data_IF_339819308389
#
_entry.id   IF_339819308389
#
_cell.length_a   1.000
_cell.length_b   1.000
_cell.length_c   1.000
_cell.angle_alpha   90.00
_cell.angle_beta   90.00
_cell.angle_gamma   90.00
#
_symmetry.space_group_name_H-M   'P 1'
#
loop_
_entity.id
_entity.type
_entity.pdbx_description
1 polymer ?
#
# COMPACT_ATOMS: atom_id res chain seq x y z
N UNK A 1 16.04 0.47 5.52
CA UNK A 1 16.20 0.00 3.90
C UNK A 1 14.78 0.73 3.23
N UNK A 2 14.66 1.85 2.41
CA UNK A 2 13.79 1.88 1.67
C UNK A 2 13.69 2.08 0.34
N UNK A 3 12.76 2.32 -0.49
CA UNK A 3 12.54 2.14 -1.93
C UNK A 3 11.06 2.52 -2.49
N UNK A 4 10.99 3.59 -3.42
CA UNK A 4 9.94 4.39 -3.78
C UNK A 4 9.52 3.77 -5.54
N UNK A 5 8.63 3.95 -5.34
CA UNK A 5 8.03 3.88 -6.95
C UNK A 5 7.11 4.52 -7.20
N UNK A 6 6.81 5.22 -8.33
CA UNK A 6 6.02 5.87 -8.96
C UNK A 6 5.27 5.48 -10.14
N UNK A 7 4.33 5.56 -10.53
CA UNK A 7 3.50 4.84 -11.37
C UNK A 7 2.73 6.14 -12.07
N UNK A 8 3.07 5.96 -13.00
CA UNK A 8 1.73 7.39 -13.83
C UNK A 8 1.57 6.64 -15.40
N UNK A 9 0.10 6.86 -16.09
CA UNK A 9 -0.97 7.25 -15.49
C UNK A 9 -1.55 6.25 -14.43
N UNK A 10 -1.19 5.26 -13.75
CA UNK A 10 -2.03 4.06 -12.74
C UNK A 10 -2.55 4.50 -11.59
N UNK A 11 -3.64 3.66 -11.82
CA UNK A 11 -4.32 3.73 -10.43
C UNK A 11 -4.45 1.99 -10.10
N UNK A 12 -4.14 1.88 -9.18
CA UNK A 12 -4.30 0.30 -8.79
C UNK A 12 -5.82 -0.30 -8.82
N UNK A 13 -5.83 -1.22 -8.91
CA UNK A 13 -7.47 -2.60 -8.38
C UNK A 13 -6.57 -2.75 -7.06
N UNK A 14 -8.22 -2.23 -6.71
CA UNK A 14 -7.93 -2.92 -4.73
C UNK A 14 -7.64 -4.30 -4.22
N UNK A 15 -7.60 -5.05 -5.30
CA UNK A 15 -7.19 -6.10 -4.97
C UNK A 15 -5.59 -6.49 -5.46
N UNK A 16 -5.50 -5.47 -6.43
CA UNK A 16 -3.64 -5.79 -6.83
C UNK A 16 -2.77 -4.80 -5.41
N UNK A 17 -3.40 -4.27 -4.41
CA UNK A 17 -3.21 -2.92 -3.71
C UNK A 17 -3.02 -4.19 -2.25
N UNK A 18 -4.50 -5.30 -2.32
CA UNK A 18 -4.17 -6.05 -1.67
C UNK A 18 -3.07 -7.27 -1.58
N UNK A 19 -2.92 -7.67 -2.92
CA UNK A 19 -1.98 -8.68 -3.29
C UNK A 19 -0.71 -8.17 -2.77
N UNK A 20 -0.43 -7.00 -2.96
CA UNK A 20 0.66 -6.32 -2.60
C UNK A 20 1.39 -6.12 -1.21
N UNK A 21 -0.32 -5.76 -0.71
CA UNK A 21 0.35 -5.82 1.01
C UNK A 21 0.86 -7.26 1.68
N UNK A 22 -0.01 -7.98 0.99
CA UNK A 22 -0.06 -9.40 1.36
C UNK A 22 1.79 -10.14 1.35
N UNK A 23 2.22 -9.30 0.16
CA UNK A 23 3.39 -9.85 -0.66
C UNK A 23 4.37 -9.28 0.72
N UNK A 24 3.88 -8.46 0.98
CA UNK A 24 4.86 -7.55 1.87
C UNK A 24 4.65 -8.24 3.70
N UNK A 25 3.19 -8.47 4.26
CA UNK A 25 2.98 -9.43 5.26
C UNK A 25 4.27 -10.99 5.40
N UNK A 26 4.39 -11.42 3.36
CA UNK A 26 4.98 -12.60 3.57
C UNK A 26 6.43 -12.41 4.42
N UNK A 27 6.69 -11.21 4.03
CA UNK A 27 8.49 -11.04 4.68
C UNK A 27 8.28 -10.51 6.09
N UNK A 28 7.61 -9.91 6.63
CA UNK A 28 7.47 -9.14 7.77
C UNK A 28 7.48 -10.12 8.76
N UNK A 29 8.44 -10.33 9.69
CA UNK A 29 8.47 -11.26 11.41
C UNK A 29 6.85 -11.10 11.91
N UNK A 30 6.67 -12.29 12.43
CA UNK A 30 5.48 -12.01 12.99
C UNK A 30 5.16 -11.08 14.21
N UNK A 31 6.44 -11.09 14.91
CA UNK A 31 6.72 -9.94 16.14
C UNK A 31 6.09 -8.79 15.41
N UNK A 32 6.85 -7.88 14.35
CA UNK A 32 6.55 -7.15 13.48
C UNK A 32 4.80 -6.56 13.18
N UNK A 33 4.49 -8.06 12.83
CA UNK A 33 3.13 -7.70 12.56
C UNK A 33 1.94 -7.12 13.72
N UNK A 34 2.31 -7.85 14.98
CA UNK A 34 1.40 -7.63 15.92
C UNK A 34 1.37 -6.38 16.31
N UNK A 35 2.30 -5.12 15.87
CA UNK A 35 2.40 -4.12 16.21
C UNK A 35 2.20 -2.98 15.02
N UNK A 36 1.54 -3.48 13.98
CA UNK A 36 1.43 -2.82 12.45
C UNK A 36 0.27 -1.50 13.01
N UNK A 37 0.81 -0.75 12.76
CA UNK A 37 -0.06 0.51 12.78
C UNK A 37 -1.01 0.97 11.46
N UNK A 38 -1.51 1.37 11.36
CA UNK A 38 -2.42 1.76 10.29
C UNK A 38 -2.60 3.47 10.15
N UNK A 39 -2.51 4.20 8.94
CA UNK A 39 -2.96 5.05 8.53
C UNK A 39 -4.09 4.81 7.15
N UNK A 40 -4.85 4.72 6.87
CA UNK A 40 -6.13 4.58 6.04
C UNK A 40 -7.12 5.87 5.52
N UNK A 41 -6.43 6.83 4.86
CA UNK A 41 -7.64 7.60 4.28
C UNK A 41 -7.79 7.61 2.99
N UNK A 42 -9.11 8.10 2.46
CA UNK A 42 -9.77 8.58 1.38
C UNK A 42 -10.58 9.55 1.43
N UNK A 43 -9.90 10.34 -0.08
CA UNK A 43 -10.40 11.61 -0.77
C UNK A 43 -11.47 11.49 -1.54
N UNK A 44 -12.25 12.05 -1.49
CA UNK A 44 -13.41 12.16 -2.65
C UNK A 44 -13.47 14.14 -2.54
N UNK A 45 -14.67 14.32 -3.58
CA UNK A 45 -14.26 15.77 -4.21
C UNK A 45 -14.09 16.81 -3.02
N UNK A 46 -15.09 16.45 -2.26
CA UNK A 46 -15.16 17.48 -0.75
C UNK A 46 -14.52 16.64 0.17
N UNK A 47 -14.72 15.50 0.30
CA UNK A 47 -14.37 15.33 1.71
C UNK A 47 -13.65 13.89 1.97
N UNK A 48 -12.64 14.02 2.59
CA UNK A 48 -12.09 12.92 3.43
C UNK A 48 -11.80 12.38 4.51
N UNK A 49 -12.46 10.75 4.56
CA UNK A 49 -12.53 9.95 5.20
C UNK A 49 -11.47 9.12 5.45
N UNK A 50 -11.18 8.85 7.23
CA UNK A 50 -10.37 8.16 7.87
C UNK A 50 -11.14 6.62 8.44
N UNK A 51 -10.35 5.50 8.00
CA UNK A 51 -10.91 4.36 7.96
C UNK A 51 -10.29 3.34 9.07
N UNK A 52 -10.63 2.65 9.89
CA UNK A 52 -9.82 1.82 11.08
C UNK A 52 -9.88 0.29 10.39
N UNK A 53 -10.16 -0.01 9.29
CA UNK A 53 -10.31 -1.10 8.81
C UNK A 53 -9.63 -0.98 7.03
N UNK A 54 -9.24 -1.72 6.81
CA UNK A 54 -8.89 -2.36 5.62
C UNK A 54 -10.01 -2.38 4.42
N UNK A 55 -10.46 -3.02 5.21
CA UNK A 55 -12.48 -3.52 4.41
C UNK A 55 -13.24 -1.92 4.03
N UNK A 56 -13.01 -1.20 5.07
CA UNK A 56 -13.62 0.10 4.68
C UNK A 56 -12.98 0.67 3.83
N UNK A 57 -11.83 1.19 3.87
CA UNK A 57 -10.91 1.78 3.34
C UNK A 57 -11.07 0.88 1.64
N UNK A 58 -11.05 -0.26 1.61
CA UNK A 58 -11.34 -0.67 -0.04
C UNK A 58 -12.43 -0.77 -0.49
N UNK A 59 -13.74 -0.50 0.12
CA UNK A 59 -15.04 -0.44 -0.16
C UNK A 59 -15.32 1.55 -0.78
N UNK A 60 -14.92 2.27 0.10
CA UNK A 60 -14.45 3.87 0.11
C UNK A 60 -13.50 3.68 -1.47
N UNK A 61 -12.71 3.11 -1.42
CA UNK A 61 -11.47 3.39 -2.58
C UNK A 61 -12.25 2.38 -3.61
N UNK A 62 -12.88 1.64 -3.91
CA UNK A 62 -13.05 1.35 -5.38
C UNK A 62 -14.27 2.68 -5.82
N UNK A 63 -15.22 3.43 -4.75
CA UNK A 63 -16.16 4.22 -5.61
C UNK A 63 -15.34 5.13 -6.34
N UNK A 64 -14.37 5.23 -6.25
CA UNK A 64 -13.35 6.65 -6.97
C UNK A 64 -12.77 7.58 -6.68
N UNK A 65 -11.68 7.44 -5.44
CA UNK A 65 -11.42 8.47 -5.27
C UNK A 65 -10.14 9.09 -5.55
N UNK A 66 -10.23 10.43 -5.27
CA UNK A 66 -9.46 11.12 -6.32
C UNK A 66 -7.68 11.24 -5.40
N UNK A 67 -7.71 11.30 -3.75
CA UNK A 67 -6.99 10.61 -3.22
C UNK A 67 -7.00 9.58 -2.46
N UNK A 68 -5.69 8.65 -1.96
CA UNK A 68 -5.62 7.56 -1.03
C UNK A 68 -4.54 7.91 -0.31
N UNK A 69 -4.67 7.49 1.02
CA UNK A 69 -3.26 6.53 1.69
C UNK A 69 -3.64 5.32 2.31
N UNK A 70 -2.84 4.20 1.97
CA UNK A 70 -3.12 2.96 2.25
C UNK A 70 -1.54 2.91 3.18
N UNK A 71 -1.07 3.17 4.30
CA UNK A 71 -0.25 2.75 4.91
C UNK A 71 -0.09 2.14 6.83
N UNK A 72 1.02 1.54 6.76
CA UNK A 72 0.99 0.13 7.71
C UNK A 72 2.27 0.30 7.77
N UNK A 73 2.69 0.21 9.22
CA UNK A 73 3.97 0.01 9.76
C UNK A 73 4.40 0.05 11.37
N UNK A 74 5.54 -0.17 11.10
CA UNK A 74 6.03 -1.07 12.55
C UNK A 74 7.61 -0.90 12.69
N UNK A 75 8.37 0.16 13.97
CA UNK A 75 9.49 -0.36 13.74
C UNK A 75 10.13 0.02 12.08
N UNK A 76 10.76 -0.09 11.22
CA UNK A 76 12.38 -0.70 10.12
C UNK A 76 10.86 -0.93 9.10
N UNK A 77 9.57 -1.61 9.42
CA UNK A 77 8.87 -2.07 8.84
C UNK A 77 7.51 -1.15 8.38
N UNK A 78 7.94 -0.71 6.40
CA UNK A 78 6.32 -0.09 6.55
C UNK A 78 5.72 -0.25 4.86
N UNK A 79 4.93 -0.36 4.40
CA UNK A 79 4.14 -0.34 3.18
C UNK A 79 3.38 0.88 3.41
N UNK A 80 3.77 1.70 2.21
CA UNK A 80 2.43 2.86 1.93
C UNK A 80 2.26 2.63 0.33
N UNK A 81 1.25 2.91 0.12
CA UNK A 81 0.68 3.37 -1.35
C UNK A 81 -0.39 4.84 -0.89
N UNK A 82 -0.22 5.33 -1.97
CA UNK A 82 -0.76 6.80 -2.30
C UNK A 82 -0.90 7.06 -3.35
N UNK A 83 -2.13 6.87 -3.47
CA UNK A 83 -2.46 7.87 -4.72
C UNK A 83 -3.09 9.54 -5.07
N UNK A 84 -2.88 10.28 -5.88
CA UNK A 84 -2.91 11.50 -5.92
C UNK A 84 -3.29 12.08 -7.34
N UNK A 85 -4.53 12.70 -6.97
CA UNK A 85 -5.00 13.17 -8.43
C UNK A 85 -5.82 12.21 -9.44
N UNK A 86 -6.28 10.79 -8.48
CA UNK A 86 -6.66 9.94 -9.22
C UNK A 86 -5.97 9.01 -10.18
N UNK A 87 -4.80 9.56 -10.30
CA UNK A 87 -3.56 9.00 -11.50
C UNK A 87 -2.47 8.47 -11.15
N UNK A 88 -1.75 9.26 -10.60
CA UNK A 88 -0.86 8.92 -9.70
C UNK A 88 -0.57 7.63 -8.53
N UNK A 89 0.12 6.93 -8.49
CA UNK A 89 0.26 5.85 -7.67
C UNK A 89 1.75 5.93 -7.21
N UNK A 90 2.20 6.49 -6.40
CA UNK A 90 3.19 6.33 -4.94
C UNK A 90 3.42 4.94 -4.14
N UNK A 91 4.23 3.93 -4.75
CA UNK A 91 4.62 2.95 -3.55
C UNK A 91 5.91 3.17 -2.79
N UNK A 92 5.32 3.01 -1.40
CA UNK A 92 6.73 2.88 -1.09
C UNK A 92 6.77 1.78 -0.01
N UNK A 93 8.11 1.14 0.57
CA UNK A 93 8.51 -0.17 1.08
C UNK A 93 9.71 0.27 1.40
N UNK A 94 9.47 0.32 3.01
CA UNK A 94 10.83 0.16 3.86
C UNK A 94 10.96 -1.11 4.70
N UNK A 95 11.96 -1.71 4.63
CA UNK A 95 12.42 -3.08 5.50
C UNK A 95 14.33 -2.55 6.43
N UNK A 96 13.96 -3.56 6.86
CA UNK A 96 15.48 -3.24 7.84
C UNK A 96 16.68 -3.75 6.55
N UNK A 97 16.53 -4.14 5.66
CA UNK A 97 17.47 -4.77 4.36
C UNK A 97 17.18 -4.55 3.07
N UNK A 98 18.19 -4.09 1.98
CA UNK A 98 17.94 -4.20 0.73
C UNK A 98 17.09 -5.29 -0.41
N UNK A 99 17.88 -6.37 0.48
CA UNK A 99 17.15 -7.50 0.08
C UNK A 99 16.03 -8.26 0.66
N UNK A 100 15.49 -7.74 1.70
CA UNK A 100 14.07 -7.58 1.83
C UNK A 100 13.50 -6.80 1.08
N UNK A 101 13.29 -5.30 0.88
CA UNK A 101 12.83 -4.27 0.10
C UNK A 101 12.92 -4.98 -1.41
N UNK A 102 14.03 -5.58 -1.99
CA UNK A 102 13.90 -6.00 -3.12
C UNK A 102 13.07 -7.38 -3.18
N UNK A 103 12.58 -8.42 -2.12
CA UNK A 103 11.95 -9.82 -2.32
C UNK A 103 10.60 -8.75 -2.63
N UNK A 104 10.21 -8.10 -1.86
CA UNK A 104 8.66 -7.48 -1.75
C UNK A 104 8.52 -7.36 -2.99
N UNK A 105 9.11 -6.21 -3.47
CA UNK A 105 8.78 -5.45 -4.80
C UNK A 105 8.63 -6.63 -6.03
N UNK A 106 9.65 -7.30 -5.93
CA UNK A 106 9.52 -8.97 -7.08
C UNK A 106 8.62 -9.76 -6.69
N UNK A 107 7.83 -9.85 -5.64
CA UNK A 107 7.11 -10.47 -5.11
C UNK A 107 5.63 -9.62 -6.07
N UNK A 108 5.80 -8.51 -5.46
CA UNK A 108 4.51 -7.44 -6.02
C UNK A 108 4.55 -7.46 -7.61
N UNK A 109 5.93 -7.41 -8.04
CA UNK A 109 5.65 -7.60 -9.78
C UNK A 109 5.03 -8.41 -10.08
N UNK A 110 5.72 -9.63 -9.83
CA UNK A 110 4.62 -10.62 -10.21
C UNK A 110 2.73 -10.88 -10.26
N UNK A 111 2.92 -10.52 -8.88
CA UNK A 111 1.16 -10.43 -8.74
C UNK A 111 0.79 -9.35 -9.31
N UNK A 112 1.23 -8.07 -9.75
CA UNK A 112 0.93 -7.13 -10.53
C UNK A 112 1.10 -6.97 -11.93
N UNK A 113 1.75 -7.93 -13.06
CA UNK A 113 1.57 -8.02 -13.75
C UNK A 113 1.33 -9.69 -14.02
N UNK A 114 0.56 -10.52 -13.54
CA UNK A 114 0.23 -11.58 -14.11
C UNK A 114 -1.21 -11.58 -14.45
N UNK A 115 -1.80 -11.84 -15.85
CA UNK A 115 -3.04 -11.60 -16.56
C UNK A 115 -4.45 -12.07 -15.64
#
# INVERSE_FOLDING_TARGET
MKKTKEYYPVRFSADALRKSYEAFLAVVPDEAKAVLTSYLSVRAEDAQWNHDSDAEFFAEYRKGAKAAVFQKQSGLWSFRMQLIDGAVTLMEISCPTRDQVESVCEAQRRKLLSP
#
